data_IF_701694446915
#
_entry.id   IF_701694446915
#
_cell.length_a   1.000
_cell.length_b   1.000
_cell.length_c   1.000
_cell.angle_alpha   90.00
_cell.angle_beta   90.00
_cell.angle_gamma   90.00
#
_symmetry.space_group_name_H-M   'P 1'
#
loop_
_entity.id
_entity.type
_entity.pdbx_description
1 polymer ?
#
# COMPACT_ATOMS: atom_id res chain seq x y z
N UNK A 1 7.69 24.08 28.53
CA UNK A 1 7.81 22.37 29.17
C UNK A 1 6.76 21.89 29.28
N UNK A 2 6.41 20.54 28.24
CA UNK A 2 7.62 19.76 27.83
C UNK A 2 7.10 19.11 26.31
N UNK A 3 7.90 18.97 25.27
CA UNK A 3 8.30 17.58 23.98
C UNK A 3 6.58 17.48 23.09
N UNK A 4 6.56 18.24 22.89
CA UNK A 4 5.47 17.07 21.27
C UNK A 4 6.87 17.10 20.19
N UNK A 5 7.51 16.26 20.83
CA UNK A 5 8.53 15.61 20.01
C UNK A 5 7.98 14.82 18.79
N UNK A 6 7.54 15.62 17.52
CA UNK A 6 6.66 15.34 16.31
C UNK A 6 7.84 13.94 15.95
N UNK A 7 6.94 12.93 16.36
CA UNK A 7 7.08 11.54 16.03
C UNK A 7 7.24 11.82 14.41
N UNK A 8 8.75 11.53 14.43
CA UNK A 8 9.33 10.86 12.36
C UNK A 8 8.45 9.88 12.41
N UNK A 9 7.62 9.47 11.76
CA UNK A 9 6.41 8.52 11.84
C UNK A 9 6.80 7.25 10.38
N UNK A 10 7.89 7.28 10.25
CA UNK A 10 8.94 6.07 9.61
C UNK A 10 9.84 5.64 10.62
N UNK A 11 10.41 6.26 11.13
CA UNK A 11 11.24 6.22 12.56
C UNK A 11 10.77 5.21 13.84
N UNK A 12 9.80 5.46 13.97
CA UNK A 12 9.39 4.80 14.93
C UNK A 12 8.47 3.91 15.10
N UNK A 13 8.06 3.27 13.46
CA UNK A 13 7.42 1.73 13.44
C UNK A 13 8.32 0.54 13.55
N UNK A 14 8.79 -0.10 14.62
CA UNK A 14 9.25 -1.14 15.06
C UNK A 14 8.51 -2.20 14.49
N UNK A 15 9.34 -3.16 13.71
CA UNK A 15 8.60 -4.27 12.84
C UNK A 15 8.27 -3.30 11.58
N UNK A 16 7.21 -5.11 11.10
CA UNK A 16 6.78 -4.41 9.63
C UNK A 16 7.16 -4.18 8.40
N UNK A 17 9.14 -4.23 8.68
CA UNK A 17 9.68 -3.92 6.98
C UNK A 17 8.82 -4.40 5.86
N UNK A 18 7.92 -5.34 5.79
CA UNK A 18 7.47 -5.78 4.14
C UNK A 18 6.29 -4.63 4.07
N UNK A 19 6.00 -4.02 4.90
CA UNK A 19 4.87 -2.61 4.87
C UNK A 19 5.75 -1.17 4.12
N UNK A 20 7.22 -1.57 5.00
CA UNK A 20 7.79 0.05 4.76
C UNK A 20 8.42 -0.28 2.90
N UNK A 21 9.09 -1.47 3.10
CA UNK A 21 9.20 -1.67 1.77
C UNK A 21 8.39 -1.45 0.85
N UNK A 22 7.02 -2.08 0.77
CA UNK A 22 5.91 -1.69 0.02
C UNK A 22 5.43 -0.41 -0.07
N UNK A 23 5.23 0.43 0.86
CA UNK A 23 5.12 1.95 0.48
C UNK A 23 6.52 2.38 -0.01
N UNK A 24 8.19 2.23 0.21
CA UNK A 24 8.99 2.80 -0.80
C UNK A 24 8.54 2.22 -2.34
N UNK A 25 8.27 1.28 -2.48
CA UNK A 25 8.04 0.62 -3.83
C UNK A 25 6.77 1.13 -4.66
N UNK A 26 6.00 1.48 -3.89
CA UNK A 26 4.63 2.30 -4.10
C UNK A 26 4.61 3.70 -4.55
N UNK A 27 5.62 4.37 -3.50
CA UNK A 27 6.01 5.52 -4.19
C UNK A 27 7.47 6.20 -5.23
N UNK A 28 7.72 5.18 -5.61
CA UNK A 28 7.94 5.24 -6.58
C UNK A 28 7.81 5.27 -7.96
N UNK A 29 6.98 3.70 -7.96
CA UNK A 29 5.72 3.84 -9.22
C UNK A 29 4.66 4.53 -9.16
N UNK A 30 4.31 5.49 -8.01
CA UNK A 30 3.11 6.51 -7.96
C UNK A 30 1.94 5.21 -8.04
N UNK A 31 2.37 3.81 -7.25
CA UNK A 31 0.95 3.02 -7.28
C UNK A 31 0.05 2.95 -5.86
N UNK A 32 -0.96 2.63 -6.30
CA UNK A 32 -1.93 2.51 -5.34
C UNK A 32 -2.25 1.36 -4.41
N UNK A 33 -1.91 2.03 -3.31
CA UNK A 33 -1.39 0.80 -1.59
C UNK A 33 -2.73 0.81 -1.16
N UNK A 34 -3.02 -0.80 -0.73
CA UNK A 34 -3.53 -0.42 0.16
C UNK A 34 -3.12 -1.44 1.55
N UNK A 35 -3.57 -0.91 2.40
CA UNK A 35 -3.15 -1.15 3.94
C UNK A 35 -4.36 -2.01 4.70
N UNK A 36 -4.11 -3.65 4.60
CA UNK A 36 -5.42 -4.31 5.22
C UNK A 36 -4.22 -5.12 6.72
N UNK A 37 -5.31 -5.03 7.72
CA UNK A 37 -4.80 -5.61 8.74
C UNK A 37 -5.93 -4.89 9.91
N UNK A 38 -5.93 -5.71 11.20
CA UNK A 38 -6.60 -5.65 12.30
C UNK A 38 -6.73 -3.92 12.87
N UNK A 39 -7.30 -3.83 13.65
CA UNK A 39 -7.83 -2.15 14.17
C UNK A 39 -6.61 -2.03 15.46
N UNK A 40 -5.70 -0.89 15.20
CA UNK A 40 -4.64 -0.87 15.99
C UNK A 40 -2.79 -1.16 15.87
N UNK A 41 -3.81 -1.98 14.23
CA UNK A 41 -2.33 -2.39 14.01
C UNK A 41 -0.90 -1.75 13.52
N UNK A 42 -1.77 0.16 13.40
CA UNK A 42 -0.63 0.89 13.21
C UNK A 42 -0.76 1.91 11.51
N UNK A 43 -1.82 1.33 10.82
CA UNK A 43 -2.04 1.63 9.26
C UNK A 43 -2.09 2.83 8.90
N UNK A 44 -3.12 3.57 10.09
CA UNK A 44 -3.06 5.44 10.41
C UNK A 44 -1.66 5.98 10.13
N UNK A 45 -0.74 5.27 10.67
CA UNK A 45 0.77 5.55 10.86
C UNK A 45 1.52 5.66 9.44
N UNK A 46 1.63 4.56 9.44
CA UNK A 46 2.23 4.20 7.91
C UNK A 46 1.44 4.97 7.02
N UNK A 47 0.28 5.94 6.60
CA UNK A 47 -0.64 6.26 5.73
C UNK A 47 0.04 7.42 6.24
N UNK A 48 0.70 8.33 6.79
CA UNK A 48 0.95 9.22 7.73
C UNK A 48 2.19 9.66 7.17
N UNK A 49 3.21 8.27 7.47
CA UNK A 49 4.65 8.00 7.08
C UNK A 49 4.73 8.19 5.23
N UNK A 50 3.65 7.30 4.70
CA UNK A 50 3.74 7.78 3.25
C UNK A 50 3.66 9.01 2.77
N UNK A 51 2.49 9.72 3.47
CA UNK A 51 2.22 10.71 2.79
C UNK A 51 3.59 11.89 2.97
N UNK A 52 4.22 12.28 3.45
CA UNK A 52 5.53 12.55 3.71
C UNK A 52 6.74 11.99 3.29
N UNK A 53 6.66 10.42 2.42
CA UNK A 53 7.88 10.05 1.58
C UNK A 53 7.48 11.20 0.04
N UNK A 54 6.25 11.14 0.01
CA UNK A 54 5.81 11.26 -1.71
C UNK A 54 5.61 12.82 -1.81
N UNK A 55 5.00 13.76 -0.79
CA UNK A 55 5.34 15.45 -0.68
C UNK A 55 5.08 15.60 -1.92
N UNK A 56 3.33 15.43 -2.61
CA UNK A 56 2.65 16.05 -3.17
C UNK A 56 1.54 16.49 -2.56
N UNK A 57 0.67 17.36 -3.43
CA UNK A 57 -0.30 17.58 -2.48
C UNK A 57 -1.19 16.52 -2.02
N UNK A 58 -1.76 16.80 -0.72
CA UNK A 58 -2.40 15.18 -0.21
C UNK A 58 -3.85 15.95 -0.26
N UNK A 59 -4.64 14.78 -0.65
CA UNK A 59 -6.48 15.06 -0.53
C UNK A 59 -6.67 13.98 0.30
N UNK A 60 -6.57 14.30 1.89
CA UNK A 60 -7.74 13.07 2.91
C UNK A 60 -8.80 13.21 2.65
N UNK A 61 -9.13 12.58 2.45
CA UNK A 61 -10.91 11.55 2.72
C UNK A 61 -11.42 11.53 3.66
N UNK A 62 -12.24 12.00 4.55
CA UNK A 62 -12.81 11.73 5.95
C UNK A 62 -14.31 11.65 5.33
N UNK A 63 -14.67 10.60 6.29
CA UNK A 63 -16.34 10.01 6.47
C UNK A 63 -16.97 11.43 6.39
N UNK A 64 -18.10 11.48 5.17
CA UNK A 64 -19.19 12.32 4.69
C UNK A 64 -18.89 13.63 4.17
N UNK A 65 -17.38 13.52 3.26
CA UNK A 65 -17.12 14.25 2.37
C UNK A 65 -17.63 13.90 0.86
N UNK A 66 -18.06 15.40 0.71
CA UNK A 66 -18.90 15.50 -0.52
C UNK A 66 -18.06 15.15 -1.59
N UNK A 67 -18.48 14.55 -2.96
CA UNK A 67 -18.00 14.69 -4.26
C UNK A 67 -17.52 16.34 -4.28
N UNK A 68 -18.22 17.27 -4.23
CA UNK A 68 -17.85 19.07 -4.80
C UNK A 68 -17.01 19.61 -3.95
N UNK A 69 -16.37 18.64 -2.77
CA UNK A 69 -15.53 19.27 -1.62
C UNK A 69 -14.20 18.50 -2.12
N UNK A 70 -14.37 17.40 -2.20
CA UNK A 70 -13.20 16.39 -3.18
C UNK A 70 -12.50 17.09 -4.11
N UNK A 71 -13.64 17.83 -5.24
CA UNK A 71 -12.99 17.85 -6.85
C UNK A 71 -12.25 19.20 -6.71
N UNK A 72 -13.30 19.95 -5.54
CA UNK A 72 -12.77 21.42 -5.04
C UNK A 72 -10.83 21.69 -5.07
N UNK A 73 -11.30 20.73 -3.84
CA UNK A 73 -9.13 20.23 -3.34
C UNK A 73 -8.54 19.78 -4.81
N UNK A 74 -9.30 19.02 -4.85
CA UNK A 74 -8.36 18.27 -6.92
C UNK A 74 -7.64 19.23 -7.65
N UNK A 75 -9.00 20.22 -7.75
CA UNK A 75 -8.25 21.55 -8.92
C UNK A 75 -7.02 22.36 -8.42
N UNK A 76 -6.58 22.13 -7.18
CA UNK A 76 -5.33 23.06 -6.22
C UNK A 76 -4.41 21.98 -6.76
N UNK A 77 -4.14 21.02 -6.82
CA UNK A 77 -2.91 19.80 -7.46
C UNK A 77 -2.98 19.03 -8.31
N UNK A 78 -1.53 19.74 -9.24
CA UNK A 78 -1.37 18.24 -10.35
C UNK A 78 -0.55 17.45 -9.95
N UNK A 79 -1.56 15.80 -9.64
CA UNK A 79 -0.95 14.63 -8.77
C UNK A 79 -0.68 14.60 -7.71
N UNK A 80 -2.00 14.75 -6.92
CA UNK A 80 -2.04 14.86 -5.82
C UNK A 80 -2.46 13.20 -5.06
N UNK A 81 -1.81 12.89 -3.82
CA UNK A 81 -2.05 11.47 -3.01
C UNK A 81 -3.62 11.70 -2.51
N UNK A 82 -4.38 10.87 -3.05
CA UNK A 82 -5.25 10.61 -2.02
C UNK A 82 -5.45 9.50 -0.93
N UNK A 83 -5.51 9.63 0.35
CA UNK A 83 -5.73 9.20 1.64
C UNK A 83 -7.29 8.90 1.84
N UNK A 84 -7.19 7.67 1.93
CA UNK A 84 -8.40 7.20 2.51
C UNK A 84 -8.45 5.90 3.62
N UNK A 85 -8.71 6.68 5.08
CA UNK A 85 -8.60 5.79 5.67
C UNK A 85 -9.80 5.34 6.52
N UNK A 86 -9.81 3.86 6.19
CA UNK A 86 -11.02 3.04 6.64
C UNK A 86 -12.14 2.72 5.20
N UNK A 87 -11.50 2.17 4.49
CA UNK A 87 -12.62 2.03 2.68
C UNK A 87 -14.07 1.24 3.16
N UNK A 88 -14.23 0.56 4.24
CA UNK A 88 -15.33 0.28 4.51
C UNK A 88 -16.53 1.10 5.05
N UNK A 89 -16.13 2.39 5.36
CA UNK A 89 -16.91 2.95 5.75
C UNK A 89 -17.35 4.36 4.68
N UNK A 90 -16.69 4.38 4.08
CA UNK A 90 -17.49 5.19 3.20
C UNK A 90 -18.29 4.45 2.21
N UNK A 91 -19.16 5.47 1.43
CA UNK A 91 -20.16 5.52 0.56
C UNK A 91 -19.62 5.16 -0.83
N UNK A 92 -21.05 3.84 -1.83
CA UNK A 92 -20.23 3.67 -2.70
C UNK A 92 -19.91 4.67 -3.49
N UNK A 93 -20.69 6.30 -3.75
CA UNK A 93 -20.53 6.98 -4.72
C UNK A 93 -19.05 7.37 -4.01
N UNK A 94 -18.47 7.46 -2.95
CA UNK A 94 -17.03 7.96 -3.00
C UNK A 94 -16.02 6.71 -3.12
N UNK A 95 -16.56 5.55 -3.25
CA UNK A 95 -15.45 4.65 -3.56
C UNK A 95 -15.58 4.68 -4.89
N UNK A 96 -16.46 4.79 -5.90
CA UNK A 96 -16.71 4.57 -7.27
C UNK A 96 -15.63 6.18 -7.74
N UNK A 97 -15.77 7.51 -6.84
CA UNK A 97 -14.57 8.60 -7.10
C UNK A 97 -12.97 8.02 -6.79
N UNK A 98 -13.09 7.05 -5.91
CA UNK A 98 -11.76 6.65 -5.58
C UNK A 98 -11.10 5.80 -7.00
N UNK A 99 -11.92 5.06 -7.14
CA UNK A 99 -11.84 4.17 -8.56
C UNK A 99 -11.64 5.46 -9.87
N UNK A 100 -12.28 5.95 -10.32
CA UNK A 100 -11.85 6.73 -11.60
C UNK A 100 -10.59 7.59 -11.03
N UNK A 101 -10.15 7.98 -9.85
CA UNK A 101 -9.00 8.81 -9.51
C UNK A 101 -7.96 7.67 -10.00
N UNK A 102 -7.55 6.69 -9.37
CA UNK A 102 -6.74 5.67 -9.23
C UNK A 102 -6.47 5.18 -11.05
N UNK A 103 -8.16 4.64 -11.72
CA UNK A 103 -7.53 4.91 -12.84
C UNK A 103 -6.98 6.06 -13.77
N UNK A 104 -7.00 7.21 -13.27
CA UNK A 104 -6.52 8.60 -13.72
C UNK A 104 -5.28 8.56 -13.69
N UNK A 105 -4.31 7.81 -12.69
CA UNK A 105 -3.25 7.75 -12.49
C UNK A 105 -2.82 8.22 -11.49
N UNK A 106 -3.56 8.91 -10.16
CA UNK A 106 -3.23 9.34 -8.92
C UNK A 106 -3.28 8.13 -8.36
N UNK A 107 -2.07 8.42 -7.51
CA UNK A 107 -1.39 7.46 -6.10
C UNK A 107 -2.82 7.75 -5.44
N UNK A 108 -3.30 6.72 -4.89
CA UNK A 108 -4.26 6.46 -3.82
C UNK A 108 -3.52 5.23 -2.46
N UNK A 109 -3.69 5.72 -1.78
CA UNK A 109 -3.29 5.00 -0.21
C UNK A 109 -4.47 4.69 0.92
N UNK A 110 -4.84 3.44 0.66
CA UNK A 110 -5.95 3.10 1.52
C UNK A 110 -5.67 2.44 2.61
N UNK A 111 -6.98 2.23 3.69
CA UNK A 111 -7.01 1.17 4.88
C UNK A 111 -7.92 0.29 4.82
N UNK A 112 -8.16 -0.89 5.33
CA UNK A 112 -9.29 -1.24 5.54
C UNK A 112 -8.48 -2.72 6.13
N UNK A 113 -10.31 -3.11 6.82
CA UNK A 113 -10.33 -4.39 7.38
C UNK A 113 -10.21 -5.89 6.53
N UNK A 114 -9.93 -7.09 7.18
CA UNK A 114 -9.63 -8.40 6.64
C UNK A 114 -11.55 -9.05 7.08
N UNK A 115 -11.92 -8.75 7.60
CA UNK A 115 -13.40 -9.16 8.27
C UNK A 115 -13.83 -7.74 8.82
N UNK A 116 -15.34 -8.28 8.77
CA UNK A 116 -16.34 -6.98 9.19
C UNK A 116 -15.81 -6.45 10.91
N UNK A 117 -14.98 -7.73 11.41
CA UNK A 117 -14.91 -7.97 12.50
C UNK A 117 -12.80 -7.33 12.66
N UNK A 118 -12.45 -6.62 11.98
CA UNK A 118 -11.09 -6.70 11.85
C UNK A 118 -10.09 -8.08 11.68
N UNK A 119 -10.15 -9.16 12.75
CA UNK A 119 -9.56 -9.82 13.87
C UNK A 119 -9.17 -11.07 12.47
N UNK A 120 -9.38 -11.40 11.54
CA UNK A 120 -9.76 -12.27 10.51
C UNK A 120 -8.19 -12.73 10.21
N UNK A 121 -7.27 -13.46 10.37
CA UNK A 121 -5.86 -13.76 10.51
C UNK A 121 -5.49 -13.25 11.05
N UNK A 122 -6.01 -13.37 12.76
CA UNK A 122 -4.76 -12.09 13.48
C UNK A 122 -4.24 -13.64 14.49
N UNK A 123 -2.93 -13.37 14.86
CA UNK A 123 -2.36 -14.14 15.91
C UNK A 123 -2.91 -14.07 17.34
N UNK A 124 -3.30 -13.07 17.62
CA UNK A 124 -3.73 -12.70 19.42
C UNK A 124 -4.90 -12.37 19.74
N UNK A 125 -5.59 -12.24 18.58
CA UNK A 125 -7.42 -12.10 18.88
C UNK A 125 -7.90 -13.15 17.92
N UNK A 126 -9.34 -13.62 18.57
CA UNK A 126 -10.19 -14.58 17.94
C UNK A 126 -10.64 -13.33 17.01
N UNK A 127 -11.80 -14.19 15.78
CA UNK A 127 -12.80 -13.48 14.67
C UNK A 127 -14.31 -13.88 15.53
N UNK A 128 -14.39 -12.90 15.34
CA UNK A 128 -15.65 -12.97 15.80
C UNK A 128 -16.85 -13.42 14.42
N UNK A 129 -16.47 -13.38 13.51
CA UNK A 129 -17.38 -13.32 11.82
C UNK A 129 -17.30 -15.08 11.62
N UNK A 130 -18.29 -15.18 11.36
CA UNK A 130 -18.51 -16.71 10.26
C UNK A 130 -18.16 -16.84 9.22
N UNK A 131 -17.39 -17.93 8.51
CA UNK A 131 -17.50 -17.65 7.30
C UNK A 131 -17.92 -17.25 6.02
N UNK A 132 -19.08 -17.42 6.44
CA UNK A 132 -20.13 -16.98 4.90
C UNK A 132 -20.36 -15.17 5.59
N UNK A 133 -20.14 -14.88 6.77
CA UNK A 133 -19.81 -13.44 6.84
C UNK A 133 -18.64 -12.43 6.28
N UNK A 134 -17.53 -13.44 6.17
CA UNK A 134 -16.10 -13.31 5.64
C UNK A 134 -16.64 -13.25 4.23
N UNK A 135 -16.84 -14.68 3.58
CA UNK A 135 -17.02 -14.65 2.12
C UNK A 135 -17.95 -13.71 1.66
N UNK A 136 -19.14 -13.03 2.32
CA UNK A 136 -20.03 -11.49 1.59
C UNK A 136 -19.54 -10.46 1.75
N UNK A 137 -18.36 -10.54 2.39
CA UNK A 137 -17.53 -8.99 3.02
C UNK A 137 -16.22 -9.34 2.15
N UNK A 138 -15.94 -10.19 1.36
CA UNK A 138 -15.03 -10.58 0.49
C UNK A 138 -15.39 -10.17 -0.74
N UNK A 139 -16.26 -10.72 -1.26
CA UNK A 139 -17.08 -9.98 -2.37
C UNK A 139 -17.89 -8.70 -2.76
N UNK A 140 -18.24 -8.01 -1.31
CA UNK A 140 -18.76 -7.12 -1.22
C UNK A 140 -17.79 -6.17 -1.52
N UNK A 141 -16.36 -6.24 -1.53
CA UNK A 141 -15.08 -4.80 -1.33
C UNK A 141 -14.08 -5.56 -2.54
N UNK A 142 -14.17 -7.08 -3.20
CA UNK A 142 -13.13 -7.36 -4.23
C UNK A 142 -13.59 -6.31 -5.39
N UNK A 143 -14.22 -5.45 -5.65
CA UNK A 143 -14.07 -4.74 -6.90
C UNK A 143 -13.29 -3.41 -6.54
N UNK A 144 -13.37 -3.18 -5.35
CA UNK A 144 -12.41 -2.08 -4.97
C UNK A 144 -10.75 -1.96 -4.63
N UNK A 145 -10.59 -3.89 -4.10
CA UNK A 145 -9.55 -4.09 -3.88
C UNK A 145 -8.59 -4.24 -5.27
N UNK A 146 -9.25 -5.03 -6.43
CA UNK A 146 -8.35 -5.01 -7.44
C UNK A 146 -8.08 -3.31 -8.27
N UNK A 147 -8.69 -2.39 -7.90
CA UNK A 147 -8.08 -0.76 -8.18
C UNK A 147 -6.98 -0.72 -7.40
N UNK A 148 -6.58 -1.16 -6.09
CA UNK A 148 -4.90 -0.99 -5.70
C UNK A 148 -4.34 -2.09 -6.32
N UNK A 149 -2.71 -1.11 -6.44
CA UNK A 149 -1.65 -2.06 -7.15
C UNK A 149 -1.05 -3.00 -6.23
N UNK A 150 -1.20 -2.40 -5.00
CA UNK A 150 -0.33 -3.31 -3.99
C UNK A 150 -0.51 -3.55 -2.99
N UNK A 151 -1.27 -4.83 -2.49
CA UNK A 151 -1.92 -5.02 -0.77
C UNK A 151 -0.67 -5.56 -0.15
N UNK A 152 -0.76 -5.11 1.32
CA UNK A 152 0.32 -5.38 2.20
C UNK A 152 -0.44 -5.57 3.15
N UNK A 153 -0.49 -6.62 3.73
CA UNK A 153 -1.17 -7.34 4.86
C UNK A 153 -0.37 -6.10 6.60
N UNK A 154 -0.38 -5.37 7.17
CA UNK A 154 -0.36 -5.27 8.44
C UNK A 154 -0.82 -6.08 9.83
N UNK A 155 0.69 -6.68 10.12
CA UNK A 155 -0.01 -7.37 11.41
C UNK A 155 -0.01 -6.48 12.42
N UNK A 156 -0.65 -7.24 13.97
CA UNK A 156 -0.77 -6.79 15.27
C UNK A 156 0.57 -6.52 15.48
N UNK A 157 0.79 -5.21 16.06
CA UNK A 157 2.19 -5.21 17.16
C UNK A 157 1.87 -5.70 18.44
N UNK A 158 3.02 -7.04 18.47
CA UNK A 158 3.21 -6.82 20.43
C UNK A 158 3.14 -5.98 21.20
N UNK A 159 2.96 -6.06 21.99
CA UNK A 159 3.60 -5.08 23.49
C UNK A 159 4.96 -4.90 23.18
N UNK A 160 5.56 -5.80 22.96
CA UNK A 160 7.49 -5.71 23.10
C UNK A 160 7.47 -4.10 21.86
N UNK A 161 6.65 -4.61 20.51
CA UNK A 161 7.02 -3.87 19.83
C UNK A 161 6.63 -2.17 20.17
N UNK A 162 5.50 -1.97 20.83
CA UNK A 162 4.93 -0.43 21.01
C UNK A 162 5.96 -0.45 22.14
N UNK A 163 6.39 -1.36 23.08
CA UNK A 163 7.44 -0.52 24.21
C UNK A 163 8.50 -0.35 23.71
N UNK A 164 9.27 -0.97 22.43
CA UNK A 164 10.19 -0.31 21.48
C UNK A 164 10.13 0.65 20.78
N UNK A 165 9.10 1.14 20.47
CA UNK A 165 8.73 2.41 20.13
C UNK A 165 8.22 3.28 20.63
N UNK A 166 8.08 3.44 21.53
CA UNK A 166 7.79 4.31 23.27
C UNK A 166 9.22 4.91 23.35
N UNK A 167 10.14 3.95 23.79
CA UNK A 167 11.32 4.19 24.34
C UNK A 167 12.23 4.67 23.11
N UNK A 168 12.06 5.03 21.96
CA UNK A 168 13.13 5.31 21.20
C UNK A 168 14.33 4.61 20.42
N UNK A 169 14.29 3.06 20.88
CA UNK A 169 15.25 2.45 20.62
C UNK A 169 15.07 1.64 19.61
N UNK A 170 14.44 2.31 18.44
CA UNK A 170 13.84 1.91 17.14
C UNK A 170 15.03 1.80 16.31
N UNK A 171 15.73 0.65 15.84
CA UNK A 171 16.39 0.64 14.89
C UNK A 171 15.70 0.95 13.24
N UNK A 172 16.05 1.99 12.77
CA UNK A 172 15.13 2.19 11.93
C UNK A 172 16.14 3.68 11.21
N UNK A 173 15.95 3.29 9.36
CA UNK A 173 16.67 4.26 8.61
C UNK A 173 15.49 5.27 8.90
N UNK A 174 16.19 6.80 8.33
CA UNK A 174 15.69 8.51 8.78
C UNK A 174 14.91 8.39 7.07
N UNK A 175 13.67 8.91 7.63
CA UNK A 175 12.88 9.26 6.46
C UNK A 175 13.50 10.00 5.69
N UNK A 176 14.29 10.83 6.03
CA UNK A 176 14.95 12.10 5.18
C UNK A 176 15.87 10.92 3.95
N UNK A 177 16.59 9.39 4.47
CA UNK A 177 17.50 8.55 3.37
C UNK A 177 16.35 8.27 2.71
N UNK A 178 15.27 7.14 3.14
CA UNK A 178 14.05 6.32 2.66
C UNK A 178 13.68 7.42 1.12
N UNK A 179 13.27 8.96 1.82
CA UNK A 179 13.37 9.75 0.52
C UNK A 179 13.88 10.01 -0.35
N UNK A 180 15.24 10.07 -0.33
CA UNK A 180 16.41 10.24 -1.07
C UNK A 180 16.50 9.34 -1.90
N UNK A 181 16.61 7.97 -1.40
CA UNK A 181 16.66 6.93 -2.35
C UNK A 181 15.58 6.66 -3.15
N UNK A 182 13.81 7.13 -2.80
CA UNK A 182 12.69 7.33 -3.62
C UNK A 182 13.34 8.12 -4.69
N UNK A 183 13.40 9.46 -4.33
CA UNK A 183 13.71 10.70 -5.47
C UNK A 183 14.94 10.14 -6.50
N UNK A 184 16.05 9.29 -5.56
CA UNK A 184 16.76 8.77 -6.86
C UNK A 184 16.27 7.98 -7.77
N UNK A 185 15.66 6.75 -7.46
CA UNK A 185 15.16 5.82 -8.53
C UNK A 185 13.89 6.24 -9.42
N UNK A 186 13.11 7.21 -8.56
CA UNK A 186 12.57 8.24 -10.09
C UNK A 186 12.96 9.28 -10.91
N UNK A 187 14.11 9.00 -10.75
CA UNK A 187 15.42 9.97 -11.67
C UNK A 187 15.88 9.08 -12.79
N UNK A 188 16.43 7.86 -12.33
CA UNK A 188 16.99 7.16 -12.92
C UNK A 188 16.14 6.35 -13.80
N UNK A 189 14.82 6.11 -13.12
CA UNK A 189 13.04 5.49 -13.87
C UNK A 189 13.65 4.85 -15.39
N UNK A 190 13.90 3.93 -15.22
CA UNK A 190 14.35 3.31 -16.71
C UNK A 190 12.76 3.02 -16.94
N UNK A 191 12.50 3.56 -18.34
CA UNK A 191 11.24 3.81 -18.81
C UNK A 191 11.03 2.49 -19.63
N UNK A 192 12.13 1.75 -20.35
CA UNK A 192 11.89 0.64 -21.23
C UNK A 192 12.91 -0.42 -20.61
N UNK A 193 12.95 -0.85 -19.11
CA UNK A 193 13.23 -2.02 -18.76
C UNK A 193 13.02 -3.48 -19.61
N UNK A 194 13.72 -4.09 -20.31
CA UNK A 194 13.08 -5.50 -21.06
C UNK A 194 13.29 -6.84 -19.68
N UNK A 195 12.51 -7.65 -19.77
CA UNK A 195 12.15 -8.27 -19.01
C UNK A 195 13.06 -9.79 -19.51
N UNK A 196 13.93 -10.00 -18.67
CA UNK A 196 14.26 -11.28 -18.72
C UNK A 196 13.96 -12.51 -19.24
N UNK A 197 14.54 -13.25 -20.13
CA UNK A 197 13.56 -14.72 -20.71
C UNK A 197 13.49 -15.31 -19.62
N UNK A 198 14.16 -15.46 -18.54
CA UNK A 198 14.37 -16.88 -17.78
C UNK A 198 12.86 -16.07 -16.41
N UNK A 199 12.64 -14.56 -16.54
CA UNK A 199 11.62 -14.23 -15.62
C UNK A 199 10.32 -14.60 -16.53
N UNK A 200 10.43 -14.39 -17.86
CA UNK A 200 8.86 -14.67 -18.29
C UNK A 200 8.36 -16.38 -17.85
N UNK A 201 9.01 -17.03 -17.51
CA UNK A 201 8.60 -18.38 -17.18
C UNK A 201 7.70 -18.49 -15.99
N UNK A 202 8.43 -17.38 -14.97
CA UNK A 202 7.94 -17.57 -13.66
C UNK A 202 6.68 -16.79 -13.47
N UNK A 203 6.37 -15.96 -14.36
CA UNK A 203 4.74 -15.03 -14.61
C UNK A 203 4.34 -16.08 -15.37
N UNK A 204 4.18 -16.98 -16.49
CA UNK A 204 3.71 -17.73 -17.28
C UNK A 204 3.26 -18.94 -16.07
N UNK A 205 4.12 -19.60 -14.91
CA UNK A 205 3.54 -20.22 -13.95
C UNK A 205 2.84 -19.48 -13.01
N UNK A 206 3.03 -18.63 -12.81
CA UNK A 206 2.03 -17.77 -11.80
C UNK A 206 0.88 -17.18 -11.95
N UNK A 207 0.93 -17.12 -13.56
CA UNK A 207 -0.40 -16.71 -14.42
C UNK A 207 -1.45 -17.79 -13.93
N UNK A 208 -0.72 -19.49 -14.30
CA UNK A 208 -1.44 -20.30 -14.35
C UNK A 208 -2.10 -20.79 -13.24
N UNK A 209 -0.90 -20.96 -12.33
CA UNK A 209 -1.72 -21.15 -10.72
C UNK A 209 -2.24 -20.19 -10.00
N UNK A 210 -2.05 -19.14 -10.29
CA UNK A 210 -2.84 -17.90 -9.14
C UNK A 210 -3.83 -17.50 -10.15
N UNK A 211 -4.54 -17.76 -11.63
CA UNK A 211 -5.49 -17.04 -11.83
C UNK A 211 -5.42 -15.60 -12.45
N UNK A 212 -4.05 -15.07 -12.81
CA UNK A 212 -4.31 -14.41 -13.24
C UNK A 212 -4.37 -13.37 -14.11
N UNK A 213 -5.76 -12.34 -14.04
CA UNK A 213 -5.51 -11.51 -15.64
C UNK A 213 -4.85 -11.07 -15.78
N UNK A 214 -4.47 -10.44 -17.10
CA UNK A 214 -3.65 -9.51 -17.94
C UNK A 214 -3.48 -8.37 -17.60
N UNK A 215 -4.54 -7.88 -17.04
CA UNK A 215 -4.56 -6.67 -15.69
C UNK A 215 -3.44 -6.75 -14.71
N UNK A 216 -3.48 -7.98 -14.16
CA UNK A 216 -3.20 -8.13 -12.98
C UNK A 216 -1.56 -8.62 -13.50
N UNK A 217 -1.14 -9.13 -14.32
CA UNK A 217 0.02 -9.38 -14.95
C UNK A 217 0.93 -8.33 -15.28
N UNK A 218 -0.21 -7.21 -15.83
CA UNK A 218 0.82 -5.96 -16.35
C UNK A 218 1.01 -4.82 -15.38
N UNK A 219 0.10 -5.21 -14.06
CA UNK A 219 0.05 -4.33 -12.87
C UNK A 219 1.55 -4.89 -12.01
N UNK A 220 1.35 -6.30 -12.60
CA UNK A 220 2.72 -7.05 -11.46
C UNK A 220 4.46 -6.34 -12.23
N UNK A 221 4.13 -6.46 -13.55
CA UNK A 221 5.25 -5.84 -14.56
C UNK A 221 5.56 -4.23 -13.73
N UNK A 222 4.30 -3.41 -13.48
CA UNK A 222 5.07 -1.54 -13.39
C UNK A 222 5.19 -1.96 -11.92
N UNK A 223 5.17 -2.92 -10.85
CA UNK A 223 5.62 -3.08 -9.45
C UNK A 223 7.03 -3.24 -9.69
N UNK A 224 7.37 -4.75 -10.55
CA UNK A 224 8.29 -4.93 -10.67
C UNK A 224 9.55 -4.32 -11.44
N UNK A 225 9.33 -3.36 -11.96
CA UNK A 225 10.18 -1.73 -12.25
C UNK A 225 9.87 -0.80 -11.40
N UNK A 226 9.52 -0.59 -10.44
CA UNK A 226 9.22 -0.13 -9.48
C UNK A 226 10.33 -0.58 -8.43
N UNK A 227 10.40 -2.05 -8.29
CA UNK A 227 11.64 -2.05 -7.88
C UNK A 227 12.97 -2.37 -8.02
N UNK A 228 13.02 -2.60 -9.33
CA UNK A 228 14.21 -2.98 -10.61
C UNK A 228 15.07 -1.08 -10.55
N UNK A 229 14.09 -0.02 -10.63
CA UNK A 229 14.24 1.21 -9.83
C UNK A 229 14.75 1.64 -8.94
N UNK A 230 14.21 1.04 -7.23
CA UNK A 230 14.45 1.02 -6.40
C UNK A 230 16.22 -0.05 -6.27
N UNK A 231 16.32 -1.04 -6.80
CA UNK A 231 17.82 -1.65 -6.87
C UNK A 231 19.34 -1.01 -8.16
N UNK A 232 18.67 0.46 -8.59
CA UNK A 232 19.54 0.77 -9.31
C UNK A 232 19.72 -0.80 -10.86
N UNK A 233 19.10 -1.19 -11.00
CA UNK A 233 19.43 -2.65 -12.09
C UNK A 233 18.37 -2.56 -13.22
N UNK A 234 19.12 -2.33 -14.58
CA UNK A 234 18.79 -1.89 -16.12
C UNK A 234 17.79 -3.16 -16.58
N UNK A 235 17.40 -4.17 -15.79
CA UNK A 235 16.52 -5.38 -16.18
C UNK A 235 15.66 -5.88 -15.19
N UNK A 236 14.50 -6.15 -15.52
CA UNK A 236 13.44 -6.91 -14.82
C UNK A 236 14.12 -8.42 -14.32
N UNK A 237 14.70 -8.83 -13.87
CA UNK A 237 15.02 -10.23 -13.08
C UNK A 237 13.70 -11.09 -12.80
N UNK A 238 14.20 -11.88 -11.86
CA UNK A 238 13.27 -13.35 -11.24
C UNK A 238 12.68 -12.41 -10.24
N UNK A 239 14.16 -12.26 -9.10
CA UNK A 239 13.88 -11.35 -7.90
C UNK A 239 12.75 -10.31 -7.78
N UNK A 240 12.74 -9.18 -9.02
CA UNK A 240 11.86 -7.96 -9.06
C UNK A 240 10.44 -8.70 -9.10
N UNK A 241 10.24 -9.73 -9.99
CA UNK A 241 8.90 -10.50 -10.12
C UNK A 241 8.38 -11.17 -8.90
N UNK A 242 9.16 -11.56 -8.54
CA UNK A 242 8.98 -12.68 -7.25
C UNK A 242 8.58 -11.66 -6.02
N UNK A 243 9.54 -10.44 -5.34
CA UNK A 243 8.58 -9.68 -5.10
C UNK A 243 7.70 -8.76 -4.92
N UNK A 244 7.06 -8.55 -6.30
CA UNK A 244 6.20 -8.17 -7.25
C UNK A 244 4.67 -8.77 -6.60
N UNK A 245 4.78 -10.27 -6.77
CA UNK A 245 3.80 -11.17 -7.03
C UNK A 245 3.61 -11.12 -5.56
N UNK A 246 4.35 -10.63 -4.31
CA UNK A 246 4.03 -11.28 -3.10
C UNK A 246 2.93 -9.87 -2.70
N UNK A 247 3.33 -9.02 -3.19
CA UNK A 247 2.36 -7.23 -2.72
C UNK A 247 0.86 -8.03 -3.52
N UNK A 248 0.53 -8.73 -4.06
CA UNK A 248 -0.54 -9.31 -4.87
C UNK A 248 -1.45 -10.67 -4.28
N UNK A 249 -0.49 -11.27 -3.77
CA UNK A 249 -1.37 -12.98 -3.33
C UNK A 249 -2.34 -12.90 -2.43
N UNK A 250 -2.39 -11.60 -1.50
CA UNK A 250 -3.64 -12.02 -0.36
C UNK A 250 -5.09 -12.24 -1.12
N UNK A 251 -5.40 -11.56 -1.34
CA UNK A 251 -6.82 -12.32 -2.78
C UNK A 251 -7.03 -12.98 -3.51
N UNK A 252 -6.03 -13.59 -4.15
CA UNK A 252 -6.55 -14.69 -4.77
C UNK A 252 -7.29 -15.70 -4.07
N UNK A 253 -8.41 -15.64 -4.01
CA UNK A 253 -9.56 -16.90 -3.93
C UNK A 253 -9.19 -18.20 -4.78
#
# INVERSE_FOLDING_TARGET
MNTKKKLDAFTCIAGQEHAKRALEVGAVGNSSILLVGPPGAGKTMLTSAYSKLVGNGIICLSIGDSIKDIKKREKNYRNALIIADDLTEFTRTVLLYIKEMAIRGLPVIASMYPCPCGYFGDKYHSCLCTNSQIQIYKVKISNIVEIFDIHVEVPSLMSRDIMAMLSGNCHSESIKDVKARVKQAQKTGYTNLEIDRSTASILETATQKLGFSMRTVNKTISIARSIANLADSERIGAEHISEAIQYRTMWSV
#
